data_IF_542943184415
#
_entry.id   IF_542943184415
#
_cell.length_a   1.000
_cell.length_b   1.000
_cell.length_c   1.000
_cell.angle_alpha   90.00
_cell.angle_beta   90.00
_cell.angle_gamma   90.00
#
_symmetry.space_group_name_H-M   'P 1'
#
loop_
_entity.id
_entity.type
_entity.pdbx_description
1 polymer ?
#
# COMPACT_ATOMS: atom_id res chain seq x y z
N UNK A 1 -14.14 24.53 -3.64
CA UNK A 1 -15.08 23.15 -3.72
C UNK A 1 -14.01 22.20 -3.54
N UNK A 2 -14.39 20.97 -2.93
CA UNK A 2 -15.58 20.32 -3.24
C UNK A 2 -16.24 19.76 -1.85
N UNK A 3 -17.80 18.80 -2.19
CA UNK A 3 -18.63 18.45 -1.88
C UNK A 3 -19.04 18.63 -0.30
N UNK A 4 -20.19 19.02 -0.04
CA UNK A 4 -21.85 18.31 -0.51
C UNK A 4 -22.37 17.49 0.55
N UNK A 5 -23.11 17.86 1.26
CA UNK A 5 -24.19 17.13 2.19
C UNK A 5 -24.23 16.13 2.73
N UNK A 6 -24.49 15.94 3.95
CA UNK A 6 -25.62 15.32 4.48
C UNK A 6 -26.72 15.85 5.27
N UNK A 7 -28.09 15.27 4.51
CA UNK A 7 -29.10 16.04 4.47
C UNK A 7 -28.91 15.65 6.29
N UNK A 8 -29.56 17.15 6.75
CA UNK A 8 -30.25 17.36 7.90
C UNK A 8 -31.48 17.12 7.56
N UNK A 9 -31.96 15.79 7.93
CA UNK A 9 -33.30 15.58 7.88
C UNK A 9 -34.35 15.11 8.78
N UNK A 10 -34.75 16.34 9.84
CA UNK A 10 -36.05 16.18 10.31
C UNK A 10 -35.96 15.83 11.69
N UNK A 11 -35.80 16.41 12.79
CA UNK A 11 -35.76 16.43 14.18
C UNK A 11 -36.90 16.87 14.18
N UNK A 12 -38.06 16.64 14.27
CA UNK A 12 -39.53 17.29 14.63
C UNK A 12 -40.12 16.79 16.04
N UNK A 13 -39.67 17.69 17.24
CA UNK A 13 -40.43 17.10 17.97
C UNK A 13 -39.88 16.63 19.18
N UNK A 14 -39.21 17.41 20.11
CA UNK A 14 -38.33 16.96 21.21
C UNK A 14 -38.43 17.99 22.20
N UNK A 15 -39.60 17.45 23.57
CA UNK A 15 -39.45 18.50 24.40
C UNK A 15 -38.94 18.55 25.94
N UNK A 16 -38.33 17.63 26.14
CA UNK A 16 -37.45 16.95 27.64
C UNK A 16 -35.90 16.62 27.85
N UNK A 17 -35.27 17.85 26.70
CA UNK A 17 -34.02 17.77 27.26
C UNK A 17 -32.81 17.07 27.22
N UNK A 18 -32.58 15.76 26.78
CA UNK A 18 -32.04 14.87 26.46
C UNK A 18 -32.08 14.82 24.65
N UNK A 19 -30.74 15.19 24.31
CA UNK A 19 -30.21 15.36 23.23
C UNK A 19 -30.65 14.19 22.17
N UNK A 20 -30.89 14.63 20.81
CA UNK A 20 -31.30 14.09 19.73
C UNK A 20 -30.66 12.67 18.98
N UNK A 21 -31.40 12.05 18.65
CA UNK A 21 -31.13 10.27 18.39
C UNK A 21 -30.26 9.91 17.30
N UNK A 22 -29.46 10.64 17.17
CA UNK A 22 -27.79 10.55 16.52
C UNK A 22 -26.65 10.45 17.53
N UNK A 23 -26.73 10.50 18.76
CA UNK A 23 -26.09 10.33 19.75
C UNK A 23 -25.68 8.80 20.13
N UNK A 24 -26.30 7.92 19.68
CA UNK A 24 -25.93 6.50 19.83
C UNK A 24 -25.04 5.52 18.99
N UNK A 25 -23.64 5.53 19.29
CA UNK A 25 -22.97 5.10 18.04
C UNK A 25 -23.58 3.92 17.29
N UNK A 26 -24.39 2.64 18.16
CA UNK A 26 -24.98 1.76 17.56
C UNK A 26 -25.44 1.71 16.46
N UNK A 27 -26.44 3.23 16.69
CA UNK A 27 -27.99 3.65 15.70
C UNK A 27 -26.88 4.18 14.03
N UNK A 28 -25.70 5.00 14.68
CA UNK A 28 -25.40 5.79 13.40
C UNK A 28 -24.65 4.41 12.55
N UNK A 29 -24.10 3.56 13.03
CA UNK A 29 -23.15 2.04 12.55
C UNK A 29 -24.60 1.50 11.81
N UNK A 30 -25.72 1.50 12.56
CA UNK A 30 -26.82 0.65 12.05
C UNK A 30 -27.47 1.26 10.19
N UNK A 31 -27.67 2.99 10.65
CA UNK A 31 -28.15 3.55 9.77
C UNK A 31 -27.15 3.60 8.52
N UNK A 32 -25.84 3.85 9.04
CA UNK A 32 -24.89 3.51 7.93
C UNK A 32 -24.93 2.20 7.15
N UNK A 33 -24.70 1.16 7.72
CA UNK A 33 -25.06 -0.12 7.19
C UNK A 33 -26.26 -0.34 6.28
N UNK A 34 -27.62 0.13 6.54
CA UNK A 34 -28.70 -0.30 6.19
C UNK A 34 -29.20 0.67 4.77
N UNK A 35 -28.54 1.91 4.82
CA UNK A 35 -28.06 3.24 3.87
C UNK A 35 -27.37 2.62 2.99
N UNK A 36 -26.51 1.34 2.97
CA UNK A 36 -25.48 0.91 1.87
C UNK A 36 -26.13 -0.25 1.29
N UNK A 37 -27.35 -0.50 2.15
CA UNK A 37 -27.40 -1.89 2.15
C UNK A 37 -26.60 -3.30 2.26
N UNK A 38 -25.98 -2.99 3.04
CA UNK A 38 -24.98 -4.36 3.83
C UNK A 38 -25.78 -5.01 4.75
N UNK A 39 -25.66 -6.49 4.32
CA UNK A 39 -26.33 -7.30 4.90
C UNK A 39 -25.56 -8.08 6.27
N UNK A 40 -25.62 -8.59 7.18
CA UNK A 40 -24.70 -8.56 8.55
C UNK A 40 -24.38 -10.44 8.04
N UNK A 41 -24.72 -10.99 7.07
CA UNK A 41 -23.68 -12.31 6.42
C UNK A 41 -22.40 -11.66 5.94
N UNK A 42 -23.18 -10.44 5.29
CA UNK A 42 -22.13 -10.03 4.28
C UNK A 42 -21.24 -9.43 5.39
N UNK A 43 -20.96 -9.02 6.22
CA UNK A 43 -20.00 -8.58 7.22
C UNK A 43 -19.37 -9.64 7.82
N UNK A 44 -20.01 -10.94 8.21
CA UNK A 44 -19.45 -12.57 8.57
C UNK A 44 -18.39 -12.68 8.04
N UNK A 45 -18.68 -12.53 6.42
CA UNK A 45 -17.71 -13.28 5.47
C UNK A 45 -16.26 -12.03 5.22
N UNK A 46 -16.65 -10.59 5.36
CA UNK A 46 -15.76 -9.92 5.06
C UNK A 46 -14.60 -9.56 6.21
N UNK A 47 -15.49 -9.03 7.17
CA UNK A 47 -14.77 -9.00 9.11
C UNK A 47 -14.42 -9.88 9.56
N UNK A 48 -15.59 -11.50 9.01
CA UNK A 48 -15.18 -12.59 10.46
C UNK A 48 -15.65 -12.18 11.59
N UNK A 49 -16.62 -11.07 11.92
CA UNK A 49 -17.15 -10.89 12.55
C UNK A 49 -18.40 -11.73 12.63
N UNK A 50 -18.74 -12.46 13.78
CA UNK A 50 -20.50 -13.17 13.60
C UNK A 50 -21.70 -12.04 14.06
N UNK A 51 -22.78 -12.23 12.77
CA UNK A 51 -23.53 -11.17 13.13
C UNK A 51 -23.97 -10.95 14.39
N UNK A 52 -24.07 -11.72 15.18
CA UNK A 52 -24.75 -11.59 16.99
C UNK A 52 -23.98 -10.67 18.04
N UNK A 53 -22.58 -9.89 17.30
CA UNK A 53 -21.51 -8.88 17.74
C UNK A 53 -21.59 -8.04 16.84
N UNK A 54 -22.18 -8.07 15.44
CA UNK A 54 -22.82 -6.71 15.18
C UNK A 54 -23.92 -6.21 15.98
N UNK A 55 -25.14 -6.61 15.36
CA UNK A 55 -26.76 -6.83 16.02
C UNK A 55 -26.05 -6.26 17.86
N UNK A 56 -25.59 -6.82 18.37
CA UNK A 56 -25.33 -6.26 19.56
C UNK A 56 -24.31 -4.63 19.97
N UNK A 57 -23.33 -4.67 18.77
CA UNK A 57 -23.01 -3.35 18.26
C UNK A 57 -23.24 -2.38 18.26
N UNK A 58 -24.74 -2.70 17.28
CA UNK A 58 -26.13 -1.80 17.07
C UNK A 58 -27.02 -1.30 17.98
N UNK A 59 -27.22 -2.34 18.70
CA UNK A 59 -28.17 -2.45 19.81
C UNK A 59 -27.42 -1.56 20.85
N UNK A 60 -26.21 -1.63 21.47
CA UNK A 60 -25.25 -0.94 22.34
C UNK A 60 -25.52 -2.25 23.29
N UNK A 61 -25.35 -3.40 23.26
CA UNK A 61 -25.55 -4.18 24.24
C UNK A 61 -23.52 -5.07 24.67
N UNK A 62 -23.26 -4.65 25.23
CA UNK A 62 -21.79 -5.10 25.38
C UNK A 62 -21.28 -6.05 26.25
N UNK A 63 -22.62 -6.39 26.95
CA UNK A 63 -22.43 -7.54 28.00
C UNK A 63 -22.57 -8.92 26.91
N UNK A 64 -22.56 -9.15 25.83
CA UNK A 64 -22.27 -9.92 25.24
C UNK A 64 -20.75 -10.95 25.33
N UNK A 65 -19.92 -9.55 25.20
CA UNK A 65 -18.71 -9.66 24.54
C UNK A 65 -17.82 -10.33 25.66
N UNK A 66 -17.26 -10.97 25.20
CA UNK A 66 -15.69 -11.78 26.47
C UNK A 66 -15.56 -10.54 27.08
N UNK A 67 -14.49 -9.90 26.28
CA UNK A 67 -13.87 -8.42 26.66
C UNK A 67 -14.48 -7.42 26.00
N UNK A 68 -14.22 -6.52 26.90
CA UNK A 68 -14.35 -5.47 26.21
C UNK A 68 -13.23 -4.41 25.18
N UNK A 69 -12.39 -5.05 25.27
CA UNK A 69 -11.27 -4.68 24.06
C UNK A 69 -11.54 -5.16 22.76
N UNK A 70 -11.99 -6.41 22.57
CA UNK A 70 -12.85 -7.06 22.21
C UNK A 70 -14.03 -6.28 21.24
N UNK A 71 -14.90 -5.66 21.97
CA UNK A 71 -15.77 -4.64 21.52
C UNK A 71 -15.04 -3.50 21.03
N UNK A 72 -14.45 -3.23 21.28
CA UNK A 72 -13.42 -1.87 20.80
C UNK A 72 -12.67 -2.20 19.39
N UNK A 73 -12.04 -3.06 19.09
CA UNK A 73 -11.63 -3.60 18.09
C UNK A 73 -12.96 -3.37 17.08
N UNK A 74 -14.00 -4.44 17.80
CA UNK A 74 -15.21 -4.68 16.41
C UNK A 74 -15.87 -3.59 15.84
N UNK A 75 -15.70 -2.84 16.84
CA UNK A 75 -16.60 -1.11 16.52
C UNK A 75 -15.20 -0.42 15.34
N UNK A 76 -14.07 -0.79 15.96
CA UNK A 76 -13.42 -0.17 14.87
C UNK A 76 -13.09 -0.40 13.41
N UNK A 77 -13.22 -1.86 13.28
CA UNK A 77 -13.16 -2.47 12.46
C UNK A 77 -14.57 -2.30 11.35
N UNK A 78 -16.00 -1.91 12.12
CA UNK A 78 -16.70 -2.15 11.27
C UNK A 78 -16.88 -0.81 11.00
N UNK A 79 -16.61 0.47 12.11
CA UNK A 79 -16.55 1.66 11.72
C UNK A 79 -16.20 2.14 10.68
N UNK A 80 -14.42 1.57 9.76
CA UNK A 80 -13.86 1.25 8.86
C UNK A 80 -14.35 0.64 7.30
N UNK A 81 -15.05 -0.17 8.03
CA UNK A 81 -15.78 -1.09 6.42
C UNK A 81 -16.79 -0.31 6.00
N UNK A 82 -17.43 0.50 7.13
CA UNK A 82 -18.51 1.06 6.29
C UNK A 82 -18.04 2.81 6.18
N UNK A 83 -16.75 2.95 5.82
CA UNK A 83 -16.14 4.02 5.40
C UNK A 83 -16.63 5.40 6.67
N UNK A 84 -16.85 5.56 8.15
CA UNK A 84 -16.69 6.57 9.13
C UNK A 84 -15.20 6.25 9.60
N UNK A 85 -15.15 7.71 10.15
CA UNK A 85 -13.90 7.38 11.00
C UNK A 85 -14.37 6.62 12.56
N UNK A 86 -13.03 5.76 12.76
CA UNK A 86 -12.96 4.92 13.87
C UNK A 86 -12.97 5.40 14.93
N UNK A 87 -11.91 6.56 14.87
CA UNK A 87 -12.13 7.48 16.26
C UNK A 87 -13.52 8.44 17.00
N UNK A 88 -13.87 8.69 15.65
CA UNK A 88 -15.01 9.84 16.18
C UNK A 88 -16.09 8.57 16.59
N UNK A 89 -16.23 7.59 15.67
CA UNK A 89 -17.35 6.70 16.21
C UNK A 89 -17.22 6.23 17.79
N UNK A 90 -16.02 5.84 18.28
CA UNK A 90 -15.45 5.11 19.78
C UNK A 90 -15.23 6.60 20.34
N UNK A 91 -15.20 7.53 20.49
CA UNK A 91 -15.35 8.77 20.71
C UNK A 91 -17.01 9.15 21.55
N UNK A 92 -17.99 9.14 20.67
CA UNK A 92 -18.91 8.93 20.71
C UNK A 92 -19.88 7.92 21.98
N UNK A 93 -19.06 6.77 21.42
CA UNK A 93 -19.73 5.44 22.60
C UNK A 93 -19.21 6.16 24.13
N UNK A 94 -17.63 7.08 23.97
CA UNK A 94 -17.12 7.21 25.42
C UNK A 94 -17.81 7.91 25.92
N UNK A 95 -17.83 9.25 25.42
CA UNK A 95 -18.70 9.96 25.95
C UNK A 95 -20.48 9.67 26.32
N UNK A 96 -21.00 8.63 25.91
CA UNK A 96 -22.16 8.05 25.95
C UNK A 96 -22.05 6.75 27.71
N UNK A 97 -20.71 6.24 27.57
CA UNK A 97 -20.13 5.13 28.66
C UNK A 97 -19.90 5.87 29.76
N UNK A 98 -20.01 6.81 30.63
CA UNK A 98 -19.39 7.67 31.85
C UNK A 98 -19.50 6.15 33.21
N UNK A 99 -20.60 5.23 32.75
CA UNK A 99 -21.34 4.26 33.92
C UNK A 99 -20.77 3.14 33.22
N UNK A 100 -20.65 2.55 31.79
CA UNK A 100 -20.14 1.17 31.95
C UNK A 100 -18.72 0.84 31.93
N UNK A 101 -18.15 2.08 32.46
CA UNK A 101 -16.35 1.35 32.29
C UNK A 101 -16.27 0.90 34.05
N UNK A 102 -17.36 1.11 34.63
CA UNK A 102 -17.56 0.71 36.10
C UNK A 102 -17.66 -0.54 36.37
N UNK A 103 -18.50 -1.50 35.36
CA UNK A 103 -19.00 -3.08 35.20
C UNK A 103 -18.06 -3.72 34.96
N UNK A 104 -16.91 -3.32 33.65
CA UNK A 104 -16.02 -4.55 33.14
C UNK A 104 -14.89 -4.61 34.33
N UNK A 105 -14.13 -3.69 34.75
CA UNK A 105 -13.17 -3.47 35.59
C UNK A 105 -13.20 -4.70 36.79
N UNK A 106 -13.96 -5.28 37.15
CA UNK A 106 -14.24 -6.11 38.24
C UNK A 106 -14.01 -7.70 37.28
N UNK A 107 -14.33 -7.55 36.12
CA UNK A 107 -14.43 -9.51 36.11
C UNK A 107 -13.13 -9.71 35.16
N UNK A 108 -12.29 -8.75 34.79
CA UNK A 108 -10.59 -8.92 34.29
C UNK A 108 -10.28 -9.22 35.24
N UNK A 109 -9.82 -10.17 36.44
CA UNK A 109 -8.81 -10.67 36.86
C UNK A 109 -7.79 -11.74 35.76
N UNK A 110 -7.08 -10.65 35.03
CA UNK A 110 -6.06 -10.51 34.36
C UNK A 110 -5.84 -11.08 32.47
N UNK A 111 -6.12 -9.92 32.19
CA UNK A 111 -4.62 -9.65 31.66
C UNK A 111 -4.86 -8.02 31.45
N UNK A 112 -3.41 -7.57 32.55
CA UNK A 112 -3.48 -6.15 32.38
C UNK A 112 -2.59 -6.01 31.34
N UNK A 113 -3.98 -5.35 30.66
CA UNK A 113 -2.71 -4.74 29.20
C UNK A 113 -3.03 -3.20 30.37
N UNK A 114 -1.51 -3.19 30.79
CA UNK A 114 -0.80 -2.41 31.02
C UNK A 114 -0.75 -0.94 29.82
N UNK A 115 -1.36 0.05 30.09
CA UNK A 115 -1.05 1.05 29.16
C UNK A 115 -0.17 1.32 28.64
N UNK A 116 0.55 0.67 27.45
CA UNK A 116 1.06 0.59 26.48
C UNK A 116 0.21 1.49 25.91
N UNK A 117 -0.04 2.77 25.90
CA UNK A 117 0.57 4.17 25.09
C UNK A 117 1.32 3.60 24.03
N UNK A 118 1.00 2.54 22.93
CA UNK A 118 1.21 2.35 21.89
C UNK A 118 0.65 3.85 21.38
N UNK A 119 1.28 4.75 21.41
CA UNK A 119 1.26 5.33 20.44
C UNK A 119 1.14 4.72 19.63
N UNK A 120 0.32 4.19 18.35
CA UNK A 120 -0.25 3.98 17.42
C UNK A 120 0.73 5.50 16.67
N UNK A 121 1.96 5.27 15.66
CA UNK A 121 1.97 6.23 15.11
C UNK A 121 0.93 6.04 14.08
N UNK A 122 -0.07 6.84 14.02
CA UNK A 122 -0.38 7.68 13.14
C UNK A 122 0.46 7.30 11.57
N UNK A 123 0.22 6.43 11.15
CA UNK A 123 1.76 5.76 10.12
C UNK A 123 1.33 7.36 9.07
N UNK A 124 2.31 8.14 9.25
CA UNK A 124 2.41 9.19 8.16
C UNK A 124 2.62 8.42 6.68
N UNK A 125 2.72 7.59 6.51
CA UNK A 125 2.83 6.55 5.75
C UNK A 125 1.29 6.09 4.80
N UNK A 126 0.96 6.64 4.10
CA UNK A 126 -0.02 6.47 3.12
C UNK A 126 0.41 5.03 2.31
N UNK A 127 -0.36 4.46 2.58
CA UNK A 127 0.54 3.27 1.59
C UNK A 127 0.00 3.46 0.10
N UNK A 128 -0.96 3.93 -0.28
CA UNK A 128 -0.90 4.88 -1.87
C UNK A 128 -0.07 5.84 -2.22
N UNK A 129 0.96 6.24 -0.89
CA UNK A 129 2.22 7.44 -1.24
C UNK A 129 3.51 6.51 -1.89
N UNK A 130 3.48 5.10 -1.05
CA UNK A 130 4.35 4.34 -1.31
C UNK A 130 4.36 3.14 -2.28
N UNK A 131 2.91 3.17 -2.87
CA UNK A 131 2.71 2.54 -4.31
C UNK A 131 3.62 3.47 -5.50
N UNK A 132 2.84 4.87 -5.36
CA UNK A 132 3.34 6.02 -6.17
C UNK A 132 4.57 5.99 -6.02
N UNK A 133 5.55 6.44 -5.21
CA UNK A 133 6.87 5.68 -5.38
C UNK A 133 7.61 5.01 -6.32
N UNK A 134 6.96 3.89 -5.39
CA UNK A 134 7.53 2.32 -6.14
C UNK A 134 7.22 2.05 -8.05
N UNK A 135 6.15 2.97 -7.85
CA UNK A 135 6.15 3.34 -9.62
C UNK A 135 6.76 4.10 -10.44
N UNK A 136 7.14 5.15 -9.56
CA UNK A 136 8.31 6.32 -10.34
C UNK A 136 9.31 6.33 -10.41
N UNK A 137 9.71 5.24 -9.03
CA UNK A 137 11.11 4.75 -9.06
C UNK A 137 11.34 3.94 -10.32
N UNK A 138 10.64 2.61 -10.30
CA UNK A 138 10.48 1.57 -11.60
C UNK A 138 10.52 2.28 -12.98
N UNK A 139 9.51 3.81 -13.08
CA UNK A 139 9.94 4.14 -14.25
C UNK A 139 11.02 5.04 -14.60
N UNK A 140 11.68 5.58 -13.98
CA UNK A 140 13.05 6.22 -14.05
C UNK A 140 14.11 5.47 -14.23
N UNK A 141 13.84 4.07 -13.25
CA UNK A 141 14.90 3.37 -13.64
C UNK A 141 15.13 2.64 -14.34
N UNK A 142 14.08 1.86 -15.38
CA UNK A 142 13.84 1.44 -16.57
C UNK A 142 14.17 1.90 -17.78
N UNK A 143 13.47 3.57 -17.73
CA UNK A 143 14.08 4.70 -18.42
C UNK A 143 15.95 4.38 -18.50
N UNK A 144 16.54 4.84 -17.55
CA UNK A 144 18.10 5.12 -17.44
C UNK A 144 18.73 3.67 -18.03
N UNK A 145 18.24 2.49 -17.68
CA UNK A 145 18.31 1.14 -18.20
C UNK A 145 18.24 1.26 -19.81
N UNK A 146 17.07 1.60 -20.29
CA UNK A 146 17.27 1.46 -22.04
C UNK A 146 18.54 2.43 -22.01
N UNK A 147 18.66 3.53 -21.65
CA UNK A 147 19.20 4.67 -21.83
C UNK A 147 20.64 3.53 -22.15
N UNK A 148 21.01 3.48 -21.25
CA UNK A 148 22.27 2.56 -20.62
C UNK A 148 23.10 2.00 -21.56
N UNK A 149 22.04 0.62 -22.01
CA UNK A 149 21.76 -0.02 -23.17
C UNK A 149 21.77 0.09 -24.94
N UNK A 150 21.33 1.61 -24.91
CA UNK A 150 21.48 2.29 -26.20
C UNK A 150 22.88 2.93 -26.17
N UNK A 151 23.50 3.55 -25.13
CA UNK A 151 24.64 4.44 -25.26
C UNK A 151 26.25 3.53 -24.62
N UNK A 152 26.13 2.24 -24.12
CA UNK A 152 26.80 1.40 -23.60
C UNK A 152 27.16 0.49 -25.17
N UNK A 153 27.10 0.98 -26.17
CA UNK A 153 28.02 0.05 -26.79
C UNK A 153 29.38 0.16 -26.72
N UNK A 154 30.46 -0.36 -26.09
CA UNK A 154 31.76 -0.53 -25.93
C UNK A 154 32.11 -0.67 -27.60
N UNK A 155 32.97 0.08 -27.65
CA UNK A 155 34.05 0.17 -29.30
C UNK A 155 34.75 -0.99 -29.04
N UNK A 156 34.36 -2.37 -28.82
CA UNK A 156 34.93 -3.77 -28.56
C UNK A 156 36.16 -3.91 -29.76
N UNK A 157 35.24 -3.17 -30.85
CA UNK A 157 36.88 -3.81 -32.44
C UNK A 157 37.82 -3.00 -31.94
N UNK A 158 38.65 -2.33 -31.20
CA UNK A 158 39.72 -1.13 -30.93
C UNK A 158 40.22 -1.76 -29.59
N UNK A 159 39.84 -2.23 -28.98
CA UNK A 159 40.57 -3.30 -27.51
C UNK A 159 40.70 -4.32 -27.23
N UNK A 160 40.77 -5.18 -28.53
CA UNK A 160 40.80 -6.79 -28.63
C UNK A 160 41.60 -6.51 -30.49
N UNK A 161 42.02 -5.79 -30.70
CA UNK A 161 42.97 -5.85 -31.75
C UNK A 161 44.42 -5.66 -31.25
N UNK A 162 45.19 -6.12 -30.65
CA UNK A 162 46.76 -6.60 -30.29
C UNK A 162 46.94 -5.81 -32.07
N UNK A 163 47.73 -5.01 -31.84
CA UNK A 163 48.42 -4.14 -32.84
C UNK A 163 49.16 -5.45 -33.19
N UNK A 164 48.49 -6.22 -34.33
CA UNK A 164 49.60 -6.90 -35.13
C UNK A 164 50.13 -6.00 -36.14
N UNK A 165 51.65 -6.35 -36.12
CA UNK A 165 52.60 -5.44 -37.14
C UNK A 165 51.78 -5.80 -38.51
N UNK A 166 51.72 -4.91 -39.54
CA UNK A 166 51.30 -5.48 -41.04
C UNK A 166 52.47 -6.74 -41.31
N UNK A 167 51.85 -7.61 -41.18
CA UNK A 167 52.18 -8.99 -41.87
C UNK A 167 52.48 -8.19 -43.38
N UNK A 168 54.05 -8.15 -43.57
CA UNK A 168 54.87 -7.83 -44.05
C UNK A 168 54.19 -8.98 -45.68
N UNK A 169 53.98 -8.60 -47.08
CA UNK A 169 53.50 -9.32 -48.16
C UNK A 169 54.65 -10.72 -47.65
N UNK A 170 54.40 -12.30 -47.54
CA UNK A 170 55.08 -13.05 -47.96
C UNK A 170 55.25 -12.98 -49.19
N UNK A 171 56.76 -12.36 -49.65
CA UNK A 171 57.15 -12.72 -51.52
C UNK A 171 56.99 -14.39 -51.99
N UNK A 172 56.48 -14.62 -52.56
CA UNK A 172 56.49 -15.61 -52.97
C UNK A 172 57.47 -16.00 -53.81
N UNK A 173 58.28 -17.22 -53.77
CA UNK A 173 59.26 -17.50 -53.91
C UNK A 173 59.23 -17.53 -55.92
N UNK A 174 59.61 -16.25 -56.28
CA UNK A 174 59.20 -15.69 -57.86
C UNK A 174 59.97 -16.75 -58.83
N UNK A 175 59.13 -17.31 -59.33
CA UNK A 175 59.77 -18.09 -60.38
C UNK A 175 61.00 -17.61 -61.50
N UNK A 176 62.33 -18.76 -60.80
CA UNK A 176 63.11 -18.45 -61.60
C UNK A 176 62.77 -18.67 -63.31
N UNK A 177 62.42 -16.98 -63.65
CA UNK A 177 62.51 -17.24 -65.29
C UNK A 177 63.72 -16.91 -65.57
N UNK A 178 64.54 -17.45 -66.17
CA UNK A 178 65.78 -17.52 -67.22
C UNK A 178 66.04 -16.09 -68.16
N UNK A 179 66.23 -15.60 -68.17
CA UNK A 179 66.74 -14.26 -69.35
C UNK A 179 68.04 -14.65 -69.65
N UNK A 180 68.62 -14.88 -70.72
CA UNK A 180 69.76 -14.69 -71.24
C UNK A 180 70.37 -13.73 -71.47
N UNK A 181 71.71 -13.56 -70.86
CA UNK A 181 72.25 -12.19 -70.79
C UNK A 181 73.11 -12.18 -72.38
N UNK A 182 72.72 -11.32 -73.36
CA UNK A 182 73.22 -11.59 -74.50
C UNK A 182 74.54 -10.62 -73.94
N UNK A 183 76.33 -10.90 -74.24
CA UNK A 183 76.98 -10.46 -73.90
C UNK A 183 77.07 -10.06 -75.38
N UNK A 184 78.01 -8.33 -75.57
CA UNK A 184 78.39 -7.38 -76.63
C UNK A 184 79.99 -8.13 -76.86
N UNK A 185 80.54 -8.69 -77.50
CA UNK A 185 81.92 -8.98 -77.70
C UNK A 185 82.41 -7.46 -78.06
N UNK A 186 83.80 -7.81 -77.63
CA UNK A 186 84.92 -6.69 -77.71
C UNK A 186 85.19 -6.95 -79.08
N UNK A 187 85.76 -5.43 -79.50
CA UNK A 187 86.72 -5.42 -80.90
C UNK A 187 87.98 -4.15 -80.47
N UNK A 188 88.71 -3.89 -81.44
CA UNK A 188 90.24 -3.90 -80.67
C UNK A 188 90.28 -2.23 -80.95
#
# INVERSE_FOLDING_TARGET
>A
MPVSGYHTANCKNYEDGRTCLLDEPGKLLKETRESKNITLEQIDKDLKIKPRYIEAIEAGNFEIFPSMPMARGFIKNYASYLGLNPAEVLELRDKNSSDNAKRWGSRDKGITFQNLSIVRPRSAFNIDTLITLLIITALLGSAAFFVYTQYLEPNQAQILGLNAPPVAPIQQPVKSSAAAVVLPTPTP
#
